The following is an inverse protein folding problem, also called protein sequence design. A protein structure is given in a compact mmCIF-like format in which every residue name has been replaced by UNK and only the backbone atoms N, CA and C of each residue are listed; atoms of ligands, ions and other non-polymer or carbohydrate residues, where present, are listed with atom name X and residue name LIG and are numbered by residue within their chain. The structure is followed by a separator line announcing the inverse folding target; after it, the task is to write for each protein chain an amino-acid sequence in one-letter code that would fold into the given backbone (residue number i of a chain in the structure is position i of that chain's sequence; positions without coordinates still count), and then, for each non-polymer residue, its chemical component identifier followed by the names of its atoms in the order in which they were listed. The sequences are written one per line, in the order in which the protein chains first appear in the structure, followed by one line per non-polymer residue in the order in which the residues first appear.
data_IF_558786543883
#
_entry.id   IF_558786543883
#
_cell.length_a   1.000
_cell.length_b   1.000
_cell.length_c   1.000
_cell.angle_alpha   90.00
_cell.angle_beta   90.00
_cell.angle_gamma   90.00
#
_symmetry.space_group_name_H-M   'P 1'
#
loop_
_entity.id
_entity.type
_entity.pdbx_description
1 polymer ?
#
# COMPACT_ATOMS: atom_id res chain seq x y z
N UNK A 1 -26.53 -32.05 37.92
CA UNK A 1 -27.14 -31.47 37.16
C UNK A 1 -26.17 -30.43 36.35
N UNK A 2 -25.63 -30.11 35.42
CA UNK A 2 -24.78 -29.15 34.90
C UNK A 2 -25.86 -27.83 34.68
N UNK A 3 -25.39 -26.71 35.33
CA UNK A 3 -25.74 -25.15 34.95
C UNK A 3 -25.23 -24.28 34.00
N UNK A 4 -26.08 -23.89 32.80
CA UNK A 4 -25.24 -23.09 31.84
C UNK A 4 -24.95 -21.34 32.61
N UNK A 5 -23.94 -21.12 32.93
CA UNK A 5 -24.33 -19.76 33.23
C UNK A 5 -23.40 -18.96 32.10
N UNK A 6 -24.56 -17.55 31.78
CA UNK A 6 -24.33 -16.77 30.62
C UNK A 6 -24.00 -15.49 31.28
N UNK A 7 -22.50 -14.96 30.95
CA UNK A 7 -22.25 -13.33 31.33
C UNK A 7 -22.08 -12.85 30.00
N UNK A 8 -23.16 -11.51 30.22
CA UNK A 8 -22.99 -10.36 29.10
C UNK A 8 -22.15 -9.14 29.71
N UNK A 9 -21.16 -8.87 28.86
CA UNK A 9 -20.87 -7.67 29.66
C UNK A 9 -21.04 -6.61 28.72
N UNK A 10 -21.34 -5.32 28.85
CA UNK A 10 -21.19 -3.99 27.72
C UNK A 10 -20.05 -3.45 27.93
N UNK A 11 -19.48 -2.87 26.76
CA UNK A 11 -18.56 -2.04 26.48
C UNK A 11 -19.11 -0.80 25.72
N UNK A 12 -18.80 0.72 25.91
CA UNK A 12 -19.51 1.76 25.40
C UNK A 12 -17.77 2.39 25.42
N UNK A 13 -17.99 3.75 24.19
CA UNK A 13 -17.02 4.30 23.64
C UNK A 13 -15.48 4.10 23.82
N UNK A 14 -15.33 2.80 23.94
CA UNK A 14 -14.03 2.01 23.64
C UNK A 14 -13.48 2.41 22.00
N UNK A 15 -14.15 2.34 21.77
CA UNK A 15 -13.54 2.40 20.25
C UNK A 15 -12.87 4.09 19.75
N UNK A 16 -11.77 3.99 18.89
CA UNK A 16 -11.59 5.47 18.45
C UNK A 16 -12.16 5.74 17.46
N UNK A 17 -12.39 7.33 17.43
CA UNK A 17 -13.04 7.75 16.26
C UNK A 17 -11.71 8.29 15.72
N UNK A 18 -12.18 7.84 13.78
CA UNK A 18 -11.21 8.40 12.96
C UNK A 18 -12.31 9.33 12.06
N UNK A 19 -11.53 9.62 11.10
CA UNK A 19 -11.70 11.01 10.60
C UNK A 19 -13.58 10.80 9.83
N UNK A 20 -13.66 9.32 8.93
CA UNK A 20 -14.99 8.65 8.31
C UNK A 20 -14.83 7.64 9.17
N UNK A 21 -15.05 6.79 10.29
CA UNK A 21 -14.99 6.11 10.72
C UNK A 21 -14.35 5.39 12.46
N UNK A 22 -14.63 4.32 12.68
CA UNK A 22 -14.35 3.95 14.32
C UNK A 22 -13.19 2.85 14.02
N UNK A 23 -12.53 2.95 14.86
CA UNK A 23 -11.62 1.90 15.13
C UNK A 23 -11.19 1.00 16.67
N UNK A 24 -11.88 -0.35 16.50
CA UNK A 24 -11.57 -0.79 17.80
C UNK A 24 -10.40 -2.04 17.23
N UNK A 25 -9.96 -1.81 19.05
CA UNK A 25 -8.73 -3.30 18.82
C UNK A 25 -7.49 -3.30 20.03
N UNK A 26 -7.59 -1.57 20.31
CA UNK A 26 -6.06 -1.22 21.32
C UNK A 26 -7.14 -1.72 22.40
N UNK A 27 -8.68 -1.85 23.12
CA UNK A 27 -8.66 -2.11 24.11
C UNK A 27 -8.41 -3.99 24.55
N UNK A 28 -7.57 -4.73 23.62
CA UNK A 28 -7.69 -5.86 23.87
C UNK A 28 -6.03 -6.18 24.46
N UNK A 29 -5.85 -5.39 24.82
CA UNK A 29 -4.39 -5.12 25.39
C UNK A 29 -4.17 -7.00 26.40
N UNK A 30 -3.05 -8.14 25.69
CA UNK A 30 -2.95 -9.35 26.53
C UNK A 30 -3.44 -9.86 25.95
N UNK A 31 -4.02 -9.83 24.54
CA UNK A 31 -5.13 -10.65 24.45
C UNK A 31 -5.98 -11.27 25.11
N UNK A 32 -7.20 -12.31 24.21
CA UNK A 32 -8.01 -12.83 24.81
C UNK A 32 -8.37 -14.48 24.69
N UNK A 33 -8.92 -15.21 25.22
CA UNK A 33 -9.40 -16.43 24.93
C UNK A 33 -11.07 -16.69 24.70
N UNK A 34 -11.84 -17.35 23.69
CA UNK A 34 -12.60 -18.09 23.64
C UNK A 34 -12.45 -19.28 23.89
N UNK A 35 -13.22 -20.27 24.42
CA UNK A 35 -13.58 -21.36 25.19
C UNK A 35 -14.44 -22.01 24.20
N UNK A 36 -14.66 -23.37 24.26
CA UNK A 36 -15.87 -24.23 23.07
C UNK A 36 -17.16 -24.07 24.02
N UNK A 37 -18.06 -23.69 23.01
CA UNK A 37 -19.06 -23.24 23.12
C UNK A 37 -19.46 -21.48 23.18
N UNK A 38 -18.11 -20.60 23.43
CA UNK A 38 -18.33 -19.31 23.36
C UNK A 38 -18.58 -18.41 22.17
N UNK A 39 -19.17 -17.16 22.30
CA UNK A 39 -19.77 -16.45 21.11
C UNK A 39 -18.74 -15.35 21.65
N UNK A 40 -18.27 -14.76 20.36
CA UNK A 40 -17.82 -13.31 20.74
C UNK A 40 -18.60 -12.44 20.20
N UNK A 41 -19.30 -11.73 20.20
CA UNK A 41 -20.32 -11.06 19.29
C UNK A 41 -19.62 -9.54 19.46
N UNK A 42 -19.62 -8.64 18.68
CA UNK A 42 -19.71 -7.28 18.85
C UNK A 42 -20.39 -6.52 17.66
N UNK A 43 -21.00 -5.91 18.13
CA UNK A 43 -22.01 -4.81 17.94
C UNK A 43 -21.66 -3.47 17.70
N UNK A 44 -22.14 -2.80 16.42
CA UNK A 44 -21.96 -1.07 15.80
C UNK A 44 -22.49 -0.61 15.56
N UNK A 45 -22.97 0.86 15.71
CA UNK A 45 -23.96 1.89 15.50
C UNK A 45 -24.66 1.26 13.75
N UNK A 46 -25.93 1.56 14.14
CA UNK A 46 -26.49 1.54 12.65
C UNK A 46 -25.71 2.64 11.42
N UNK A 47 -25.57 2.81 10.10
CA UNK A 47 -24.67 4.00 9.22
C UNK A 47 -23.40 3.35 9.27
N UNK A 48 -22.74 2.44 10.57
CA UNK A 48 -21.21 2.06 10.05
C UNK A 48 -21.53 0.74 8.97
N UNK A 49 -20.42 0.65 8.24
CA UNK A 49 -19.88 -0.43 7.67
C UNK A 49 -18.33 -0.98 8.02
N UNK A 50 -18.25 -1.96 7.84
CA UNK A 50 -17.58 -2.98 8.30
C UNK A 50 -16.45 -2.84 7.40
N UNK A 51 -14.63 -2.36 7.03
CA UNK A 51 -14.27 -2.27 6.05
C UNK A 51 -12.97 -2.87 7.00
N UNK A 52 -12.59 -3.79 7.59
CA UNK A 52 -11.57 -4.70 7.95
C UNK A 52 -11.67 -5.37 9.27
N UNK A 53 -11.69 -6.68 9.75
CA UNK A 53 -12.02 -7.18 10.60
C UNK A 53 -10.83 -8.67 10.58
N UNK A 54 -9.97 -8.33 11.48
CA UNK A 54 -8.96 -9.11 11.99
C UNK A 54 -9.19 -9.97 13.28
N UNK A 55 -8.70 -11.06 13.92
CA UNK A 55 -8.95 -12.05 12.60
C UNK A 55 -9.75 -12.37 11.80
N UNK A 56 -10.06 -13.15 10.95
CA UNK A 56 -11.36 -13.43 10.51
C UNK A 56 -12.77 -13.69 11.26
N UNK A 57 -13.73 -13.45 11.03
CA UNK A 57 -15.03 -13.48 11.55
C UNK A 57 -15.82 -14.55 10.63
N UNK A 58 -16.20 -15.41 11.98
CA UNK A 58 -17.27 -16.84 11.73
C UNK A 58 -18.05 -16.47 11.18
N UNK A 59 -19.05 -15.40 11.37
CA UNK A 59 -20.14 -14.26 11.19
C UNK A 59 -20.29 -13.05 10.67
N UNK A 60 -20.73 -12.50 10.01
CA UNK A 60 -21.11 -10.89 9.36
C UNK A 60 -22.19 -10.49 9.47
N UNK A 61 -23.01 -10.08 9.98
CA UNK A 61 -24.20 -9.00 9.46
C UNK A 61 -24.45 -7.67 9.52
N UNK A 62 -25.20 -7.13 9.01
CA UNK A 62 -26.23 -5.74 9.36
C UNK A 62 -25.49 -5.10 10.91
N UNK A 63 -24.85 -4.54 11.35
CA UNK A 63 -24.69 -4.04 12.67
C UNK A 63 -23.44 -5.00 13.41
N UNK A 64 -23.34 -6.07 13.14
CA UNK A 64 -22.31 -6.90 13.93
C UNK A 64 -21.35 -7.75 12.75
N UNK A 65 -20.27 -8.27 13.60
CA UNK A 65 -19.44 -9.23 13.53
C UNK A 65 -19.22 -10.37 14.92
N UNK A 66 -19.01 -11.55 14.38
CA UNK A 66 -19.06 -12.54 14.83
C UNK A 66 -17.88 -13.84 15.24
N UNK A 67 -17.77 -14.29 16.36
CA UNK A 67 -16.78 -15.32 16.69
C UNK A 67 -17.10 -16.65 17.24
N UNK A 68 -17.04 -17.91 16.76
CA UNK A 68 -17.48 -18.94 17.85
C UNK A 68 -16.27 -19.87 17.61
N UNK A 69 -16.47 -20.68 18.96
CA UNK A 69 -15.69 -21.75 19.60
C UNK A 69 -14.23 -21.15 19.77
N UNK A 70 -13.72 -22.33 20.06
CA UNK A 70 -11.95 -21.83 20.70
C UNK A 70 -11.46 -21.68 19.86
N UNK A 71 -10.38 -20.20 20.54
CA UNK A 71 -9.85 -19.11 19.58
C UNK A 71 -8.69 -18.34 20.91
N UNK A 72 -7.87 -18.06 20.43
CA UNK A 72 -6.57 -17.45 20.73
C UNK A 72 -6.86 -16.01 20.05
N UNK A 73 -6.71 -14.92 20.15
CA UNK A 73 -6.85 -13.47 19.42
C UNK A 73 -5.70 -12.91 20.29
N UNK A 74 -4.88 -12.48 19.07
CA UNK A 74 -3.39 -11.75 19.79
C UNK A 74 -3.35 -10.62 20.56
N UNK A 75 -2.84 -10.03 20.85
CA UNK A 75 -2.52 -8.70 21.78
C UNK A 75 -3.28 -7.48 20.70
N UNK A 76 -4.37 -6.91 21.02
CA UNK A 76 -5.20 -5.53 20.01
C UNK A 76 -6.40 -6.40 19.08
N UNK A 77 -6.33 -7.74 19.39
CA UNK A 77 -7.26 -8.32 18.23
C UNK A 77 -8.48 -8.95 19.53
N UNK A 78 -9.45 -8.72 19.10
CA UNK A 78 -10.02 -8.42 17.68
C UNK A 78 -9.74 -7.21 17.29
N UNK A 79 -9.45 -7.16 15.85
CA UNK A 79 -9.11 -5.55 15.32
C UNK A 79 -10.10 -5.20 14.32
N UNK A 80 -11.35 -4.25 14.78
CA UNK A 80 -12.01 -4.30 13.65
C UNK A 80 -11.99 -2.44 12.92
N UNK A 81 -11.97 -2.10 11.72
CA UNK A 81 -12.26 -1.23 11.30
C UNK A 81 -13.89 -0.57 10.62
N UNK A 82 -14.34 0.44 11.01
CA UNK A 82 -15.87 0.62 10.75
C UNK A 82 -15.29 1.87 9.60
N UNK A 83 -15.98 2.04 8.78
CA UNK A 83 -16.13 3.25 8.15
C UNK A 83 -17.92 3.61 8.15
N UNK A 84 -17.78 5.32 8.13
CA UNK A 84 -19.77 6.09 8.55
C UNK A 84 -20.06 5.28 7.13
N UNK A 85 -20.97 4.64 7.21
CA UNK A 85 -21.76 4.46 5.45
C UNK A 85 -22.81 5.74 5.53
N UNK A 86 -21.72 7.11 5.13
CA UNK A 86 -23.12 7.96 4.99
C UNK A 86 -23.35 7.83 3.62
N UNK A 87 -24.68 7.72 3.62
CA UNK A 87 -25.66 7.40 2.73
C UNK A 87 -25.80 8.58 1.89
N UNK A 88 -24.98 8.99 1.26
CA UNK A 88 -25.39 9.39 -0.04
C UNK A 88 -26.77 9.35 -0.56
N UNK A 89 -27.88 9.97 -0.19
CA UNK A 89 -29.19 9.59 -0.73
C UNK A 89 -28.55 9.31 -2.26
N UNK A 90 -28.75 7.70 -2.98
CA UNK A 90 -28.76 7.50 -4.43
C UNK A 90 -29.59 8.59 -5.35
N UNK A 91 -29.29 8.90 -6.17
CA UNK A 91 -30.60 9.43 -7.37
C UNK A 91 -31.32 8.59 -7.75
N UNK A 92 -32.72 8.79 -7.78
CA UNK A 92 -33.58 7.71 -8.07
C UNK A 92 -33.36 6.95 -8.93
N UNK A 93 -34.03 5.39 -8.42
CA UNK A 93 -33.76 3.96 -8.84
C UNK A 93 -34.18 3.99 -10.69
N UNK A 94 -34.30 5.07 -11.04
CA UNK A 94 -34.31 4.86 -12.87
C UNK A 94 -33.64 4.04 -13.76
N UNK A 95 -32.83 2.99 -13.13
CA UNK A 95 -31.98 2.11 -14.19
C UNK A 95 -31.94 1.09 -13.32
N UNK A 96 -33.00 0.49 -12.84
CA UNK A 96 -33.45 -1.38 -12.80
C UNK A 96 -33.46 -1.93 -13.63
N UNK A 97 -33.32 -1.28 -14.89
CA UNK A 97 -33.90 -2.13 -16.06
C UNK A 97 -32.59 -1.48 -17.28
N UNK A 98 -31.55 -2.41 -17.51
CA UNK A 98 -30.89 -2.44 -18.40
C UNK A 98 -29.19 -2.74 -18.21
N UNK A 99 -29.32 -5.03 -18.90
CA UNK A 99 -27.99 -5.78 -18.39
C UNK A 99 -27.14 -4.98 -19.95
N UNK A 100 -26.64 -3.99 -20.08
CA UNK A 100 -26.47 -2.80 -20.85
C UNK A 100 -25.51 -1.58 -20.79
N UNK A 101 -24.65 -1.80 -19.56
CA UNK A 101 -24.07 -0.71 -18.93
C UNK A 101 -22.79 -1.13 -18.31
N UNK A 102 -21.89 -2.49 -18.67
CA UNK A 102 -20.77 -2.56 -17.94
C UNK A 102 -19.82 -2.69 -19.96
N UNK A 103 -19.46 -1.14 -20.64
CA UNK A 103 -18.08 -1.18 -20.02
C UNK A 103 -17.42 0.79 -19.85
N UNK A 104 -18.37 1.40 -19.30
CA UNK A 104 -17.70 2.13 -18.83
C UNK A 104 -17.28 3.25 -17.69
N UNK A 105 -17.01 2.14 -16.68
CA UNK A 105 -16.28 2.53 -15.65
C UNK A 105 -15.18 1.84 -15.43
N UNK A 106 -15.00 0.86 -16.09
CA UNK A 106 -13.65 0.13 -16.09
C UNK A 106 -12.97 0.65 -16.69
N UNK A 107 -12.87 1.65 -17.69
CA UNK A 107 -12.03 2.22 -18.58
C UNK A 107 -10.84 3.20 -17.44
N UNK A 108 -11.75 4.03 -16.35
CA UNK A 108 -10.77 5.00 -15.87
C UNK A 108 -10.00 4.91 -14.64
N UNK A 109 -10.24 3.38 -13.82
CA UNK A 109 -9.34 2.65 -13.36
C UNK A 109 -8.28 1.99 -13.61
N UNK A 110 -8.79 1.25 -14.73
CA UNK A 110 -7.19 0.27 -15.32
C UNK A 110 -6.45 1.32 -16.41
N UNK A 111 -7.23 2.83 -16.65
CA UNK A 111 -6.50 3.47 -17.71
C UNK A 111 -5.43 4.79 -16.98
N UNK A 112 -6.08 4.83 -15.59
CA UNK A 112 -5.40 5.40 -14.71
C UNK A 112 -4.00 4.35 -14.45
N UNK A 113 -4.21 3.31 -13.42
CA UNK A 113 -3.50 1.76 -13.13
C UNK A 113 -1.92 1.88 -14.20
N UNK A 114 -2.88 1.35 -15.46
CA UNK A 114 -2.08 0.82 -17.16
C UNK A 114 -1.11 2.17 -17.61
N UNK A 115 -1.99 3.74 -17.03
CA UNK A 115 -0.76 5.08 -16.87
C UNK A 115 0.17 5.28 -16.34
N UNK A 116 -0.50 4.77 -14.68
CA UNK A 116 0.99 5.05 -13.72
C UNK A 116 2.15 3.53 -14.09
N UNK A 117 1.37 2.80 -14.34
CA UNK A 117 2.38 1.41 -14.78
C UNK A 117 3.26 1.64 -16.36
N UNK A 118 2.52 2.66 -17.12
CA UNK A 118 3.04 3.08 -18.18
C UNK A 118 4.01 4.03 -18.05
N UNK A 119 3.89 4.86 -17.09
CA UNK A 119 4.70 5.70 -16.82
C UNK A 119 5.94 5.21 -15.95
N UNK A 120 5.62 4.03 -15.22
CA UNK A 120 7.11 3.70 -14.30
C UNK A 120 7.59 3.01 -15.87
N UNK A 121 7.14 2.38 -16.76
CA UNK A 121 7.99 1.34 -17.53
C UNK A 121 8.73 3.25 -18.60
N UNK A 122 7.42 4.09 -19.18
CA UNK A 122 8.65 5.16 -19.53
C UNK A 122 9.93 5.75 -18.82
N UNK A 123 9.69 5.87 -17.48
CA UNK A 123 10.94 5.98 -16.12
C UNK A 123 12.12 5.15 -16.57
N UNK A 124 12.09 4.02 -16.58
CA UNK A 124 12.66 2.53 -16.75
C UNK A 124 13.62 2.72 -17.96
N UNK A 125 12.76 3.21 -18.52
CA UNK A 125 13.37 3.25 -20.44
C UNK A 125 13.97 4.75 -20.82
N UNK A 126 14.01 5.74 -20.13
CA UNK A 126 14.84 6.80 -20.26
C UNK A 126 15.69 6.54 -19.26
N UNK A 127 16.05 6.21 -18.01
CA UNK A 127 16.84 5.90 -17.30
C UNK A 127 18.07 4.86 -18.11
N UNK A 128 17.65 3.60 -18.82
CA UNK A 128 18.23 2.76 -19.57
C UNK A 128 18.84 3.67 -20.70
N UNK A 129 18.00 4.12 -21.54
CA UNK A 129 18.77 5.10 -22.70
C UNK A 129 20.14 6.36 -22.33
N UNK A 130 19.68 6.63 -20.63
CA UNK A 130 20.73 7.53 -20.08
C UNK A 130 21.79 6.73 -19.83
N UNK A 131 21.41 5.85 -19.56
CA UNK A 131 23.25 4.60 -18.96
C UNK A 131 23.80 4.11 -20.24
N UNK A 132 22.95 4.14 -21.48
CA UNK A 132 23.60 3.90 -22.40
C UNK A 132 24.22 5.05 -23.60
N UNK A 133 23.76 5.77 -23.53
CA UNK A 133 24.48 7.42 -23.83
C UNK A 133 25.84 8.02 -22.44
N UNK A 134 25.74 7.39 -21.48
CA UNK A 134 27.05 7.89 -20.21
C UNK A 134 28.08 6.87 -20.98
N UNK A 135 27.57 5.62 -21.06
CA UNK A 135 28.69 4.64 -21.61
C UNK A 135 29.32 4.64 -23.08
N UNK A 136 28.42 5.26 -24.03
CA UNK A 136 28.48 5.14 -25.41
C UNK A 136 29.82 6.40 -25.14
N UNK A 137 29.43 7.82 -24.32
CA UNK A 137 30.50 8.64 -24.18
C UNK A 137 31.89 8.24 -23.69
N UNK A 138 31.46 7.82 -22.49
CA UNK A 138 32.98 7.48 -21.47
C UNK A 138 33.70 6.13 -22.95
N UNK A 139 32.59 5.36 -23.58
CA UNK A 139 33.71 4.74 -24.38
C UNK A 139 34.25 5.34 -25.93
N UNK A 140 33.62 6.58 -26.02
CA UNK A 140 34.36 7.26 -27.43
C UNK A 140 35.41 8.28 -26.40
N UNK A 141 35.87 8.27 -25.58
CA UNK A 141 36.62 8.99 -24.85
C UNK A 141 37.83 8.15 -24.18
N UNK A 142 38.06 6.85 -25.01
CA UNK A 142 38.92 5.97 -24.25
C UNK A 142 38.72 5.41 -23.26
N UNK A 143 37.39 5.52 -22.89
CA UNK A 143 36.79 4.23 -21.57
C UNK A 143 36.99 5.44 -19.81
N UNK A 144 37.90 6.60 -20.06
CA UNK A 144 38.10 7.48 -19.10
C UNK A 144 37.71 8.49 -19.13
N UNK A 145 36.65 9.29 -18.06
CA UNK A 145 36.67 10.52 -17.96
C UNK A 145 35.77 11.26 -16.96
N UNK A 146 36.29 12.48 -16.49
CA UNK A 146 35.57 13.36 -15.44
C UNK A 146 33.99 13.53 -15.50
N UNK A 147 33.73 12.93 -14.77
CA UNK A 147 31.89 13.08 -14.50
C UNK A 147 31.51 14.14 -14.02
N UNK A 148 32.38 15.57 -14.23
CA UNK A 148 31.88 16.73 -14.13
C UNK A 148 31.94 17.61 -15.54
N UNK A 149 32.68 16.40 -16.51
CA UNK A 149 32.97 16.44 -17.95
C UNK A 149 31.96 15.78 -18.85
N UNK A 150 31.42 14.41 -18.71
CA UNK A 150 30.22 13.82 -18.57
C UNK A 150 29.07 14.68 -18.66
N UNK A 151 28.64 15.24 -17.90
CA UNK A 151 28.12 16.16 -17.21
C UNK A 151 27.82 17.29 -18.12
N UNK A 152 28.63 17.96 -18.38
CA UNK A 152 28.76 19.33 -19.35
C UNK A 152 28.58 18.28 -20.96
N UNK A 153 29.29 17.57 -21.42
CA UNK A 153 29.37 16.43 -22.76
C UNK A 153 27.37 16.42 -22.88
N UNK A 154 26.60 16.15 -21.68
CA UNK A 154 25.50 15.33 -22.59
C UNK A 154 24.90 16.73 -22.22
N UNK A 155 25.00 17.65 -21.77
CA UNK A 155 24.13 18.68 -21.04
C UNK A 155 22.83 18.52 -19.67
N UNK A 156 24.05 17.61 -19.64
CA UNK A 156 22.90 16.53 -17.60
C UNK A 156 23.01 17.14 -16.49
N UNK A 157 22.39 17.84 -15.36
CA UNK A 157 22.78 18.39 -13.80
C UNK A 157 23.57 16.91 -13.68
N UNK A 158 24.56 17.78 -12.82
CA UNK A 158 25.67 16.16 -11.91
C UNK A 158 25.14 15.54 -10.94
N UNK A 159 23.36 15.94 -10.51
CA UNK A 159 22.73 15.09 -9.72
C UNK A 159 22.92 14.13 -10.60
N UNK A 160 22.23 14.27 -11.69
CA UNK A 160 21.54 13.07 -12.46
C UNK A 160 22.84 12.05 -13.23
N UNK A 161 24.12 12.35 -13.24
CA UNK A 161 25.09 12.10 -13.73
C UNK A 161 25.73 10.60 -12.20
N UNK A 162 25.51 11.65 -11.30
CA UNK A 162 25.63 11.05 -10.25
C UNK A 162 25.11 9.73 -9.77
N UNK A 163 23.60 9.93 -10.17
CA UNK A 163 23.05 8.94 -9.85
C UNK A 163 23.08 7.53 -11.14
N UNK A 164 22.70 8.18 -12.10
CA UNK A 164 23.55 6.83 -13.20
C UNK A 164 24.59 6.39 -13.03
N UNK A 165 25.83 7.03 -12.12
CA UNK A 165 27.36 6.42 -11.93
C UNK A 165 27.14 5.55 -10.94
N UNK A 166 26.23 5.83 -10.04
CA UNK A 166 25.76 5.03 -8.73
C UNK A 166 25.21 3.74 -9.36
N UNK A 167 24.41 3.42 -10.09
CA UNK A 167 23.66 2.26 -10.92
C UNK A 167 24.99 1.58 -11.74
N UNK A 168 25.87 2.18 -12.44
CA UNK A 168 26.82 1.66 -13.38
C UNK A 168 27.46 0.91 -12.10
N UNK A 169 28.29 1.48 -10.97
CA UNK A 169 29.03 0.87 -9.89
C UNK A 169 28.85 -0.26 -9.11
N UNK A 170 27.34 -0.11 -8.61
CA UNK A 170 26.73 -1.36 -8.39
C UNK A 170 26.55 -2.46 -9.83
N UNK A 171 26.72 -2.06 -10.58
CA UNK A 171 26.27 -3.63 -11.94
C UNK A 171 27.52 -3.83 -12.16
N UNK A 172 28.81 -3.17 -11.56
CA UNK A 172 30.26 -3.36 -11.35
C UNK A 172 30.61 -2.73 -13.05
N UNK A 173 30.09 -1.98 -13.95
CA UNK A 173 30.90 -1.29 -14.96
C UNK A 173 31.56 -0.66 -15.08
N UNK A 174 31.68 0.35 -13.85
CA UNK A 174 32.47 1.34 -13.68
C UNK A 174 32.88 1.65 -12.55
N UNK A 175 34.17 1.87 -12.34
CA UNK A 175 35.13 2.26 -10.58
C UNK A 175 34.96 3.85 -11.16
N UNK A 176 34.78 4.59 -9.27
CA UNK A 176 34.70 5.87 -9.44
C UNK A 176 36.06 5.94 -8.40
N UNK A 177 37.39 7.25 -8.70
CA UNK A 177 38.02 7.54 -8.18
C UNK A 177 38.27 9.13 -7.89
N UNK A 178 38.15 9.47 -6.71
CA UNK A 178 37.72 10.98 -6.35
C UNK A 178 39.49 11.52 -6.44
N UNK A 179 39.83 12.31 -7.41
CA UNK A 179 40.36 13.09 -8.19
C UNK A 179 40.33 14.60 -7.74
N UNK A 180 41.07 15.43 -6.37
CA UNK A 180 41.26 16.55 -6.55
C UNK A 180 39.69 16.85 -6.26
N UNK A 181 38.91 17.61 -6.52
CA UNK A 181 37.66 18.25 -7.01
C UNK A 181 36.33 17.82 -8.04
N UNK A 182 36.87 16.65 -8.43
CA UNK A 182 35.94 15.72 -9.33
C UNK A 182 36.29 14.40 -9.44
N UNK A 183 35.28 13.66 -10.00
CA UNK A 183 35.23 12.13 -9.90
C UNK A 183 35.98 11.82 -11.11
N UNK A 184 36.77 10.60 -11.56
CA UNK A 184 36.76 10.42 -12.02
C UNK A 184 36.59 8.99 -12.43
N UNK A 185 36.12 8.42 -14.02
CA UNK A 185 35.14 7.42 -14.07
C UNK A 185 36.06 6.93 -15.07
N UNK A 186 35.96 5.68 -14.76
CA UNK A 186 36.23 4.38 -15.24
C UNK A 186 35.59 3.72 -16.01
N UNK A 187 35.83 2.98 -17.29
CA UNK A 187 35.02 1.68 -17.65
C UNK A 187 35.61 0.39 -17.52
N UNK A 188 35.30 -0.52 -16.95
CA UNK A 188 35.31 -1.91 -16.56
C UNK A 188 35.73 -2.79 -17.58
#
# INVERSE_FOLDING_TARGET
MLGVVKVVFRWSGFAKRLDNGLEAGDVFVGGMVLLDGETLRISFPTGYRVVEVRPTADGMGDGFVEWRGRRVFGEKEPHIVLSSSNIVPAPPSFLQSSWIVFPALFSVGLGAAVALFAKRRRRVSGDELLVERVVAVLRRHGGEMKQSQIARELGLPRSTISTVMKVLEEQGRVSRVKVGRDVVVKLQ
#
